data_IF_282740907900
#
_entry.id   IF_282740907900
#
_cell.length_a   1.000
_cell.length_b   1.000
_cell.length_c   1.000
_cell.angle_alpha   90.00
_cell.angle_beta   90.00
_cell.angle_gamma   90.00
#
_symmetry.space_group_name_H-M   'P 1'
#
loop_
_entity.id
_entity.type
_entity.pdbx_description
1 polymer ?
#
# COMPACT_ATOMS: atom_id res chain seq x y z
N UNK A 1 0.81 -15.99 -39.98
CA UNK A 1 -0.40 -16.30 -39.12
C UNK A 1 0.29 -16.36 -37.64
N UNK A 2 -1.02 -16.38 -36.64
CA UNK A 2 -1.96 -15.87 -36.40
C UNK A 2 -2.37 -15.77 -34.92
N UNK A 3 -2.40 -14.42 -34.42
CA UNK A 3 -3.79 -14.53 -32.59
C UNK A 3 -2.87 -14.89 -31.49
N UNK A 4 -2.76 -14.21 -30.52
CA UNK A 4 -3.56 -13.83 -29.41
C UNK A 4 -4.31 -14.36 -28.13
N UNK A 5 -4.00 -14.04 -27.53
CA UNK A 5 -5.13 -13.62 -26.09
C UNK A 5 -4.79 -14.25 -24.88
N UNK A 6 -4.06 -13.98 -23.79
CA UNK A 6 -5.14 -13.08 -22.39
C UNK A 6 -5.74 -14.06 -21.99
N UNK A 7 -5.46 -14.30 -20.60
CA UNK A 7 -6.78 -13.79 -19.34
C UNK A 7 -6.41 -14.74 -17.59
N UNK A 8 -6.46 -14.04 -16.84
CA UNK A 8 -7.36 -13.32 -15.36
C UNK A 8 -7.39 -14.95 -15.18
N UNK A 9 -7.12 -15.39 -13.99
CA UNK A 9 -7.79 -16.08 -12.42
C UNK A 9 -7.18 -16.27 -11.51
N UNK A 10 -7.95 -15.69 -10.58
CA UNK A 10 -7.67 -16.22 -9.10
C UNK A 10 -7.68 -17.29 -8.70
N UNK A 11 -6.89 -17.48 -8.06
CA UNK A 11 -7.35 -18.90 -6.48
C UNK A 11 -6.77 -18.27 -5.44
N UNK A 12 -7.44 -17.96 -4.78
CA UNK A 12 -7.86 -17.41 -2.83
C UNK A 12 -7.88 -19.26 -2.49
N UNK A 13 -7.17 -19.56 -1.84
CA UNK A 13 -7.26 -20.91 -1.79
C UNK A 13 -6.89 -21.05 0.22
N UNK A 14 -7.65 -20.60 0.84
CA UNK A 14 -7.81 -20.95 2.33
C UNK A 14 -7.34 -22.03 2.16
N UNK A 15 -6.87 -22.95 3.27
CA UNK A 15 -6.98 -24.37 3.84
C UNK A 15 -6.71 -23.54 5.26
N UNK A 16 -7.72 -24.25 6.05
CA UNK A 16 -7.38 -24.11 7.69
C UNK A 16 -6.67 -25.20 8.00
N UNK A 17 -5.46 -25.38 8.27
CA UNK A 17 -5.13 -26.60 9.22
C UNK A 17 -4.44 -25.72 10.69
N UNK A 18 -5.67 -25.86 11.65
CA UNK A 18 -5.34 -25.74 13.21
C UNK A 18 -4.40 -27.11 13.63
N UNK A 19 -3.57 -26.91 14.49
CA UNK A 19 -2.88 -27.69 15.27
C UNK A 19 -1.70 -27.02 15.67
N UNK A 20 -1.84 -26.11 17.50
CA UNK A 20 -0.79 -26.33 18.21
C UNK A 20 0.28 -25.35 17.97
N UNK A 21 0.18 -24.19 18.04
CA UNK A 21 1.70 -23.73 19.20
C UNK A 21 1.07 -22.71 19.83
N UNK A 22 0.76 -22.68 20.81
CA UNK A 22 0.64 -21.18 21.68
C UNK A 22 1.72 -20.31 21.82
N UNK A 23 1.54 -19.24 22.05
CA UNK A 23 2.40 -17.80 22.29
C UNK A 23 2.21 -16.95 20.90
N UNK A 24 1.38 -15.84 20.98
CA UNK A 24 2.47 -14.48 20.62
C UNK A 24 1.93 -14.17 18.92
N UNK A 25 0.54 -14.72 18.61
CA UNK A 25 0.29 -14.13 17.87
C UNK A 25 -0.84 -12.68 17.63
N UNK A 26 -0.16 -11.75 18.17
CA UNK A 26 -1.08 -10.42 18.10
C UNK A 26 -0.70 -10.52 16.70
N UNK A 27 -2.68 -10.69 16.18
CA UNK A 27 -3.02 -10.39 15.44
C UNK A 27 -3.29 -8.78 14.47
N UNK A 28 -2.48 -8.39 14.45
CA UNK A 28 -2.81 -7.24 14.21
C UNK A 28 -3.58 -6.76 13.13
N UNK A 29 -5.39 -6.77 13.57
CA UNK A 29 -6.47 -6.65 12.94
C UNK A 29 -6.03 -4.78 12.58
N UNK A 30 -6.39 -4.93 11.18
CA UNK A 30 -6.71 -3.44 10.84
C UNK A 30 -7.84 -2.65 11.38
N UNK A 31 -7.55 -2.06 12.02
CA UNK A 31 -8.97 -1.13 12.63
C UNK A 31 -9.28 -0.41 11.47
N UNK A 32 -10.50 -0.82 10.91
CA UNK A 32 -11.81 -0.11 10.22
C UNK A 32 -12.17 1.57 10.35
N UNK A 33 -11.75 2.21 9.59
CA UNK A 33 -11.88 3.75 9.92
C UNK A 33 -13.09 4.32 10.62
N UNK A 34 -13.91 3.56 10.35
CA UNK A 34 -15.37 3.89 11.68
C UNK A 34 -15.31 3.79 13.01
N UNK A 35 -14.10 2.93 13.49
CA UNK A 35 -13.47 2.92 14.75
C UNK A 35 -12.49 3.58 15.37
N UNK A 36 -11.51 4.34 14.00
CA UNK A 36 -10.68 4.88 14.29
C UNK A 36 -10.66 6.47 15.25
N UNK A 37 -10.18 7.09 16.49
CA UNK A 37 -10.22 8.08 16.47
C UNK A 37 -9.88 9.11 16.09
N UNK A 38 -10.71 10.41 15.91
CA UNK A 38 -9.99 11.27 15.18
C UNK A 38 -8.18 11.78 14.77
N UNK A 39 -7.77 12.06 15.76
CA UNK A 39 -6.20 11.81 15.75
C UNK A 39 -5.95 10.80 14.93
N UNK A 40 -6.31 9.44 14.66
CA UNK A 40 -5.50 8.48 13.52
C UNK A 40 -5.92 8.98 12.66
N UNK A 41 -7.19 9.23 12.00
CA UNK A 41 -7.86 9.73 10.64
C UNK A 41 -6.69 10.98 10.34
N UNK A 42 -6.60 11.96 11.17
CA UNK A 42 -5.64 12.93 10.60
C UNK A 42 -4.59 12.63 10.57
N UNK A 43 -3.99 12.15 11.07
CA UNK A 43 -3.11 11.07 10.89
C UNK A 43 -2.97 10.25 9.19
N UNK A 44 -3.52 9.45 9.27
CA UNK A 44 -4.20 8.36 7.85
C UNK A 44 -4.13 9.71 6.78
N UNK A 45 -4.96 10.66 6.73
CA UNK A 45 -5.03 11.81 5.15
C UNK A 45 -3.32 12.54 5.33
N UNK A 46 -2.65 12.83 6.44
CA UNK A 46 -1.68 13.55 6.00
C UNK A 46 -0.30 12.44 5.24
N UNK A 47 -0.40 11.14 6.47
CA UNK A 47 0.12 9.99 5.57
C UNK A 47 -0.34 10.00 3.51
N UNK A 48 -1.74 9.43 3.74
CA UNK A 48 -1.77 9.25 2.45
C UNK A 48 -1.58 10.56 1.18
N UNK A 49 -1.94 12.15 1.89
CA UNK A 49 -1.77 12.83 1.22
C UNK A 49 0.09 13.17 0.80
N UNK A 50 1.20 12.68 2.09
CA UNK A 50 2.33 12.46 1.47
C UNK A 50 3.19 11.68 1.11
N UNK A 51 2.55 10.69 0.89
CA UNK A 51 2.79 9.33 -0.14
C UNK A 51 2.41 10.00 -1.44
N UNK A 52 0.88 10.33 -1.66
CA UNK A 52 0.55 10.80 -3.29
C UNK A 52 1.24 11.65 -3.63
N UNK A 53 1.54 12.95 -2.67
CA UNK A 53 2.79 14.21 -2.89
C UNK A 53 4.02 13.29 -3.64
N UNK A 54 4.43 12.38 -2.97
CA UNK A 54 5.92 11.56 -3.07
C UNK A 54 5.75 11.12 -4.56
N UNK A 55 4.15 10.14 -4.64
CA UNK A 55 4.05 9.59 -6.16
C UNK A 55 4.31 11.04 -7.24
N UNK A 56 3.18 12.05 -7.11
CA UNK A 56 3.31 13.39 -7.63
C UNK A 56 4.80 13.53 -8.29
N UNK A 57 5.71 13.40 -7.61
CA UNK A 57 7.41 14.28 -7.47
C UNK A 57 7.97 13.81 -8.64
N UNK A 58 7.75 14.60 -9.70
CA UNK A 58 8.44 14.24 -11.06
C UNK A 58 9.96 14.08 -10.69
N UNK A 59 10.94 14.42 -10.40
CA UNK A 59 12.46 14.12 -9.60
C UNK A 59 12.21 12.82 -9.31
N UNK A 60 11.25 11.78 -9.24
CA UNK A 60 11.87 10.71 -9.15
C UNK A 60 11.10 9.86 -10.30
N UNK A 61 12.73 8.81 -10.91
CA UNK A 61 12.57 7.94 -12.04
C UNK A 61 11.41 6.92 -11.68
N UNK A 62 11.24 6.27 -10.64
CA UNK A 62 10.50 4.98 -10.17
C UNK A 62 9.74 5.91 -9.99
N UNK A 63 9.04 6.82 -9.45
CA UNK A 63 7.54 7.08 -9.33
C UNK A 63 6.72 7.73 -10.83
N UNK A 64 7.57 7.98 -11.90
CA UNK A 64 7.41 8.37 -13.16
C UNK A 64 7.15 7.27 -13.70
N UNK A 65 7.74 5.66 -13.21
CA UNK A 65 7.78 4.54 -14.25
C UNK A 65 6.20 4.28 -13.64
N UNK A 66 5.95 4.33 -12.36
CA UNK A 66 4.43 3.83 -11.61
C UNK A 66 3.61 4.49 -12.59
N UNK A 67 3.86 6.15 -12.80
CA UNK A 67 2.55 6.42 -13.32
C UNK A 67 2.68 6.05 -14.81
N UNK A 68 3.53 6.00 -15.59
CA UNK A 68 3.85 5.37 -17.30
C UNK A 68 3.21 4.34 -17.35
N UNK A 69 3.09 3.66 -16.47
CA UNK A 69 2.45 2.02 -16.11
C UNK A 69 0.94 2.29 -16.07
N UNK A 70 0.58 3.15 -15.09
CA UNK A 70 -0.85 3.46 -15.03
C UNK A 70 -1.29 4.20 -15.82
N UNK A 71 -0.81 4.80 -16.84
CA UNK A 71 -1.82 5.70 -17.86
C UNK A 71 -1.70 4.54 -19.01
N UNK A 72 -0.93 3.59 -19.07
CA UNK A 72 -1.04 2.14 -20.17
C UNK A 72 -2.14 1.08 -19.78
N UNK A 73 -2.71 1.10 -18.23
CA UNK A 73 -3.46 0.33 -17.92
C UNK A 73 -4.25 0.94 -16.65
N UNK A 74 -5.36 1.92 -17.39
CA UNK A 74 -6.91 2.48 -17.21
C UNK A 74 -7.46 1.51 -16.51
N UNK A 75 -7.44 -0.13 -16.67
CA UNK A 75 -8.50 -0.86 -16.06
C UNK A 75 -7.89 -0.85 -14.29
N UNK A 76 -6.42 -0.49 -14.18
CA UNK A 76 -5.88 -0.44 -12.57
C UNK A 76 -6.99 -0.18 -11.73
N UNK A 77 -7.72 -0.70 -10.65
CA UNK A 77 -8.36 -0.83 -9.17
C UNK A 77 -7.83 0.56 -8.48
N UNK A 78 -8.32 1.72 -9.12
CA UNK A 78 -7.95 3.30 -8.01
C UNK A 78 -9.23 3.48 -7.35
N UNK A 79 -9.06 3.40 -5.80
CA UNK A 79 -8.16 3.42 -5.10
C UNK A 79 -7.25 2.35 -4.39
N UNK A 80 -5.70 2.45 -5.24
CA UNK A 80 -4.88 1.74 -4.70
C UNK A 80 -4.70 0.66 -2.70
N UNK A 81 -5.64 0.20 -2.49
CA UNK A 81 -5.64 0.02 -0.81
C UNK A 81 -3.72 -0.51 -0.34
N UNK A 82 -2.89 0.21 0.05
CA UNK A 82 -2.21 0.12 0.41
C UNK A 82 -1.73 -0.31 2.10
N UNK A 83 -1.40 -1.66 2.45
CA UNK A 83 -1.19 -1.49 4.12
C UNK A 83 0.09 -0.92 4.58
N UNK A 84 0.61 -0.31 5.37
CA UNK A 84 1.73 0.25 5.68
C UNK A 84 1.66 -0.02 7.30
N UNK A 85 3.41 -0.59 7.32
CA UNK A 85 3.43 -0.47 9.08
C UNK A 85 5.02 0.67 9.15
N UNK A 86 4.26 1.43 9.98
CA UNK A 86 5.28 2.77 10.41
C UNK A 86 6.07 2.35 11.75
N UNK A 87 6.91 2.45 12.11
CA UNK A 87 7.90 2.26 13.14
C UNK A 87 7.94 3.63 14.34
N UNK A 88 8.38 3.38 15.74
CA UNK A 88 7.44 4.90 16.28
C UNK A 88 8.48 6.15 15.75
N UNK A 89 9.80 5.42 14.68
CA UNK A 89 10.37 6.83 14.31
C UNK A 89 9.82 7.75 13.17
N UNK A 90 8.75 6.93 12.90
CA UNK A 90 8.34 7.43 11.26
C UNK A 90 8.60 6.58 10.20
N UNK A 91 9.71 5.69 9.78
CA UNK A 91 9.79 5.10 9.45
C UNK A 91 9.24 3.90 8.95
N UNK A 92 8.57 4.11 7.56
CA UNK A 92 8.01 2.64 7.30
C UNK A 92 8.60 1.21 7.04
N UNK A 93 8.54 0.31 8.00
CA UNK A 93 9.01 -1.20 8.51
C UNK A 93 8.52 -1.99 7.33
N UNK A 94 7.59 -1.41 7.25
CA UNK A 94 6.71 -2.60 6.16
C UNK A 94 5.61 -1.93 5.21
N UNK A 95 5.43 -2.67 3.82
CA UNK A 95 4.54 -2.09 2.83
C UNK A 95 3.83 -3.10 2.08
N UNK A 96 2.19 -3.17 1.91
CA UNK A 96 1.99 -4.32 1.45
C UNK A 96 0.75 -3.50 0.80
N UNK A 97 0.66 -3.90 -0.66
CA UNK A 97 -0.67 -3.83 -1.60
C UNK A 97 -1.27 -4.83 -2.53
N UNK A 98 -2.20 -4.83 -3.02
CA UNK A 98 -2.22 -5.65 -4.58
C UNK A 98 -1.13 -5.54 -5.09
N UNK A 99 -0.83 -6.49 -5.90
CA UNK A 99 0.28 -6.16 -7.12
C UNK A 99 -0.35 -5.67 -7.91
N UNK A 100 0.19 -4.47 -8.76
CA UNK A 100 -0.44 -3.97 -10.35
C UNK A 100 -0.19 -4.67 -11.41
N UNK A 101 0.50 -5.91 -11.20
CA UNK A 101 1.02 -6.98 -12.28
C UNK A 101 1.85 -7.02 -12.95
N UNK A 102 3.07 -5.65 -12.98
CA UNK A 102 4.36 -6.13 -12.76
C UNK A 102 5.28 -5.89 -11.77
N UNK A 103 5.98 -6.76 -11.31
CA UNK A 103 6.73 -6.92 -10.22
C UNK A 103 7.58 -5.83 -10.01
N UNK A 104 8.23 -4.97 -11.19
CA UNK A 104 8.53 -3.72 -11.51
C UNK A 104 8.15 -2.70 -10.93
N UNK A 105 7.37 -2.96 -11.13
CA UNK A 105 6.53 -1.45 -11.17
C UNK A 105 6.28 -1.17 -9.35
N UNK A 106 5.57 -2.74 -8.96
CA UNK A 106 5.55 -2.76 -7.91
C UNK A 106 6.47 -2.81 -6.83
N UNK A 107 7.95 -3.19 -7.57
CA UNK A 107 8.51 -2.86 -6.03
C UNK A 107 9.37 -1.04 -5.96
N UNK A 108 9.40 -0.41 -7.97
CA UNK A 108 9.68 0.94 -7.60
C UNK A 108 8.65 1.47 -7.10
N UNK A 109 7.01 1.39 -6.75
CA UNK A 109 6.10 1.73 -6.08
C UNK A 109 6.48 1.72 -4.74
N UNK A 110 6.56 0.44 -3.96
CA UNK A 110 7.39 0.31 -2.89
C UNK A 110 8.78 1.23 -2.62
N UNK A 111 9.76 1.10 -3.18
CA UNK A 111 11.03 1.70 -3.08
C UNK A 111 10.42 3.41 -3.03
N UNK A 112 9.61 4.40 -4.27
CA UNK A 112 9.24 5.78 -3.74
C UNK A 112 8.55 5.64 -2.73
N UNK A 113 7.96 4.67 -2.07
CA UNK A 113 6.89 5.14 -0.94
C UNK A 113 7.93 5.04 0.38
N UNK A 114 9.08 4.37 -0.39
CA UNK A 114 10.03 3.75 1.59
C UNK A 114 10.95 4.72 1.12
N UNK A 115 11.56 5.59 0.15
CA UNK A 115 12.64 6.59 -0.09
C UNK A 115 12.81 7.45 1.10
N UNK A 116 11.78 7.48 1.52
CA UNK A 116 11.65 8.71 2.82
C UNK A 116 11.09 8.67 3.81
N UNK A 117 11.43 9.11 5.11
CA UNK A 117 10.56 8.96 6.65
C UNK A 117 9.36 9.59 6.12
N UNK A 118 8.48 9.25 6.98
CA UNK A 118 7.31 9.69 6.79
C UNK A 118 7.69 11.05 8.28
N UNK A 119 7.14 12.09 7.95
CA UNK A 119 7.18 13.61 8.72
C UNK A 119 6.46 13.37 10.18
N UNK A 120 5.52 12.33 10.24
CA UNK A 120 4.61 12.20 11.46
C UNK A 120 5.47 11.20 11.64
N UNK A 121 5.70 10.46 13.06
CA UNK A 121 5.41 9.64 13.60
C UNK A 121 4.52 9.16 13.96
N UNK A 122 3.94 7.82 14.17
CA UNK A 122 2.24 6.95 14.00
C UNK A 122 2.40 7.51 15.64
N UNK A 123 0.40 7.55 16.21
CA UNK A 123 0.53 7.73 17.09
C UNK A 123 0.69 6.42 18.29
N UNK A 124 1.24 6.39 19.46
CA UNK A 124 1.40 5.53 19.71
C UNK A 124 0.29 4.67 20.27
N UNK A 125 -0.62 5.07 20.51
CA UNK A 125 -2.17 4.15 20.39
C UNK A 125 -2.32 3.54 19.60
N UNK A 126 -1.86 3.86 17.68
CA UNK A 126 -2.06 3.57 16.68
C UNK A 126 -1.98 1.98 16.68
N UNK A 127 -3.38 1.49 15.77
CA UNK A 127 -3.32 -0.18 15.34
C UNK A 127 -2.50 0.22 14.19
N UNK A 128 -1.69 -1.28 14.27
CA UNK A 128 -1.22 -1.17 12.50
C UNK A 128 -1.68 -2.45 11.95
N UNK A 129 -1.65 -2.88 10.74
CA UNK A 129 -1.36 -1.87 9.18
C UNK A 129 -2.07 -0.49 9.29
N UNK A 130 -1.71 -0.07 9.14
CA UNK A 130 -2.13 1.16 8.20
C UNK A 130 -2.80 1.00 7.05
N UNK A 131 -4.20 0.89 6.62
CA UNK A 131 -4.37 0.99 5.41
C UNK A 131 -5.19 2.03 5.05
N UNK A 132 -4.44 2.76 3.78
CA UNK A 132 -4.24 3.74 3.11
C UNK A 132 -4.71 3.93 1.20
N UNK A 133 -6.20 4.47 1.04
CA UNK A 133 -6.06 3.87 0.04
C UNK A 133 -5.63 4.84 -1.16
N UNK A 134 -4.53 4.90 -2.11
CA UNK A 134 -3.63 5.65 -2.45
C UNK A 134 -4.22 6.09 -3.76
N UNK A 135 -4.79 7.27 -4.39
CA UNK A 135 -5.45 7.74 -5.71
C UNK A 135 -4.53 8.51 -6.43
N UNK A 136 -4.14 7.45 -7.12
CA UNK A 136 -3.15 7.64 -8.45
C UNK A 136 -3.76 7.68 -9.47
N UNK A 137 -3.84 9.22 -9.25
CA UNK A 137 -5.01 10.01 -10.53
C UNK A 137 -3.68 9.95 -11.88
N UNK A 138 -3.82 9.89 -12.89
CA UNK A 138 -2.81 10.52 -13.86
C UNK A 138 -3.63 11.43 -14.29
N UNK A 139 -2.82 12.35 -13.89
CA UNK A 139 -3.11 13.60 -14.89
C UNK A 139 -2.62 13.86 -16.20
#
# INVERSE_FOLDING_TARGET
MAMSANRTGLRRWWRPLAAAFGALALGSAAVSAHQAPAHWMAYATAVGGQLQQRLQQEQDPQAQRVLQWLQAHPDTPTPLPVSVWIAADGHISKLEFDSLGDARVDADLRATLQAAPLQAAPPADMRQPLRLGLVLEPK
#
